data_IF_456108713589
#
_entry.id   IF_456108713589
#
_cell.length_a   1.000
_cell.length_b   1.000
_cell.length_c   1.000
_cell.angle_alpha   90.00
_cell.angle_beta   90.00
_cell.angle_gamma   90.00
#
_symmetry.space_group_name_H-M   'P 1'
#
loop_
_entity.id
_entity.type
_entity.pdbx_description
1 polymer ?
#
# COMPACT_ATOMS: atom_id res chain seq x y z
N UNK A 1 -3.29 59.43 17.09
CA UNK A 1 -2.91 57.76 16.50
C UNK A 1 -2.74 57.09 17.90
N UNK A 2 -3.30 56.19 17.71
CA UNK A 2 -3.85 55.47 19.09
C UNK A 2 -2.94 53.84 18.92
N UNK A 3 -1.73 54.11 19.62
CA UNK A 3 -1.44 52.60 19.97
C UNK A 3 -1.76 52.04 21.38
N UNK A 4 -2.97 51.54 21.01
CA UNK A 4 -3.51 50.36 22.27
C UNK A 4 -2.19 49.18 22.06
N UNK A 5 -1.12 49.31 22.98
CA UNK A 5 -0.53 48.31 23.21
C UNK A 5 -0.57 46.87 23.96
N UNK A 6 -0.53 45.96 23.57
CA UNK A 6 -1.19 44.54 24.12
C UNK A 6 -0.72 44.51 26.03
N UNK A 7 -1.54 44.29 26.58
CA UNK A 7 -0.52 44.26 28.19
C UNK A 7 0.07 42.89 28.11
N UNK A 8 0.97 42.60 29.04
CA UNK A 8 1.43 41.86 29.44
C UNK A 8 0.98 40.49 29.98
N UNK A 9 -0.19 40.63 30.87
CA UNK A 9 -1.26 39.78 31.16
C UNK A 9 -2.29 39.55 30.08
N UNK A 10 -1.87 40.04 29.23
CA UNK A 10 -2.87 39.74 27.86
C UNK A 10 -1.70 38.63 27.47
N UNK A 11 -1.11 38.88 26.79
CA UNK A 11 0.07 37.66 26.39
C UNK A 11 0.19 36.60 27.13
N UNK A 12 -0.02 37.01 28.53
CA UNK A 12 0.36 35.66 29.08
C UNK A 12 -0.68 34.61 29.25
N UNK A 13 -2.07 35.55 29.01
CA UNK A 13 -2.90 34.65 28.88
C UNK A 13 -3.06 34.12 27.25
N UNK A 14 -2.68 34.56 26.48
CA UNK A 14 -2.60 33.92 25.06
C UNK A 14 -2.18 33.10 25.07
N UNK A 15 -0.63 32.96 25.65
CA UNK A 15 0.54 32.19 25.91
C UNK A 15 -0.06 30.86 26.48
N UNK A 16 -0.77 31.00 27.39
CA UNK A 16 -1.32 29.37 28.22
C UNK A 16 -2.77 29.16 27.91
N UNK A 17 -3.24 29.92 26.40
CA UNK A 17 -4.45 28.97 25.85
C UNK A 17 -3.79 28.48 25.27
N UNK A 18 -2.99 29.47 23.89
CA UNK A 18 -2.10 28.39 22.90
C UNK A 18 -1.40 27.01 23.33
N UNK A 19 -0.82 26.97 25.02
CA UNK A 19 0.16 26.29 25.63
C UNK A 19 -1.17 24.62 25.39
N UNK A 20 -1.88 25.05 26.00
CA UNK A 20 -3.34 24.07 26.18
C UNK A 20 -3.53 23.46 25.02
N UNK A 21 -4.31 24.75 23.56
CA UNK A 21 -4.43 24.05 22.82
C UNK A 21 -2.99 22.79 21.75
N UNK A 22 -1.97 23.47 21.87
CA UNK A 22 -0.94 22.65 21.71
C UNK A 22 -1.03 21.38 22.28
N UNK A 23 -1.18 21.07 23.48
CA UNK A 23 -1.36 19.60 24.22
C UNK A 23 -2.36 18.70 23.84
N UNK A 24 -3.38 19.22 23.26
CA UNK A 24 -4.32 18.48 22.43
C UNK A 24 -4.20 18.33 20.85
N UNK A 25 -3.77 18.97 20.06
CA UNK A 25 -3.21 19.31 18.76
C UNK A 25 -2.61 17.97 17.85
N UNK A 26 -1.42 17.60 19.29
CA UNK A 26 -0.44 16.60 18.59
C UNK A 26 -1.47 14.96 18.88
N UNK A 27 -1.66 14.99 19.51
CA UNK A 27 -2.29 13.41 19.09
C UNK A 27 -3.12 13.13 18.40
N UNK A 28 -3.84 13.80 17.75
CA UNK A 28 -4.71 13.72 16.56
C UNK A 28 -3.93 13.70 15.29
N UNK A 29 -2.90 13.88 14.97
CA UNK A 29 -2.27 13.94 14.18
C UNK A 29 -1.47 12.58 13.45
N UNK A 30 -0.70 12.06 14.87
CA UNK A 30 -0.52 10.80 14.64
C UNK A 30 -0.92 9.63 14.51
N UNK A 31 -2.23 9.88 14.34
CA UNK A 31 -3.35 8.77 14.20
C UNK A 31 -3.45 9.00 12.67
N UNK A 32 -3.71 10.17 12.59
CA UNK A 32 -3.92 10.25 10.74
C UNK A 32 -2.80 10.17 9.81
N UNK A 33 -1.39 10.28 10.30
CA UNK A 33 -0.76 10.01 9.42
C UNK A 33 -0.72 8.54 9.10
N UNK A 34 -0.87 7.21 10.32
CA UNK A 34 -1.10 6.24 10.08
C UNK A 34 -1.79 5.46 9.02
N UNK A 35 -3.08 6.28 9.23
CA UNK A 35 -4.16 6.09 8.11
C UNK A 35 -4.19 6.27 6.94
N UNK A 36 -3.05 7.11 6.24
CA UNK A 36 -2.74 7.98 5.63
C UNK A 36 -1.93 7.19 4.48
N UNK A 37 -0.42 6.55 5.93
CA UNK A 37 0.29 5.38 4.90
C UNK A 37 -0.09 4.25 4.76
N UNK A 38 -1.09 3.93 5.61
CA UNK A 38 -2.23 2.04 5.17
C UNK A 38 -2.79 2.13 4.09
N UNK A 39 -3.78 3.49 4.21
CA UNK A 39 -4.74 3.59 3.02
C UNK A 39 -3.43 3.56 1.57
N UNK A 40 -2.61 4.58 1.46
CA UNK A 40 -1.90 4.85 0.41
C UNK A 40 -1.41 3.34 -0.56
N UNK A 41 -0.66 2.88 1.01
CA UNK A 41 -0.09 1.64 0.35
C UNK A 41 -0.99 0.21 -0.54
N UNK A 42 -2.35 0.46 0.09
CA UNK A 42 -3.16 -0.38 0.05
C UNK A 42 -3.70 -0.05 -1.73
N UNK A 43 -3.91 1.09 -1.59
CA UNK A 43 -4.16 1.97 -3.08
C UNK A 43 -3.27 1.35 -4.12
N UNK A 44 -1.59 2.19 -3.07
CA UNK A 44 -0.24 1.16 -4.50
C UNK A 44 -0.96 -0.45 -4.92
N UNK A 45 -1.07 -1.08 -4.14
CA UNK A 45 -1.70 -2.70 -4.11
C UNK A 45 -2.35 -2.54 -5.47
N UNK A 46 -3.24 -2.17 -5.21
CA UNK A 46 -4.67 -2.01 -5.85
C UNK A 46 -4.00 -1.00 -7.70
N UNK A 47 -3.20 -0.72 -7.47
CA UNK A 47 -2.85 0.37 -8.37
C UNK A 47 -1.81 -0.65 -9.41
N UNK A 48 -0.90 -1.24 -9.05
CA UNK A 48 0.23 -1.87 -9.36
C UNK A 48 -0.58 -3.48 -9.86
N UNK A 49 -1.63 -3.85 -9.08
CA UNK A 49 -2.53 -4.94 -10.21
C UNK A 49 -3.46 -4.48 -11.30
N UNK A 50 -4.03 -3.77 -11.05
CA UNK A 50 -4.53 -2.59 -12.24
C UNK A 50 -3.37 -3.05 -13.27
N UNK A 51 -1.91 -2.00 -13.23
CA UNK A 51 -1.23 -2.10 -14.27
C UNK A 51 -0.48 -3.59 -14.64
N UNK A 52 -0.42 -4.55 -13.92
CA UNK A 52 -0.12 -5.90 -13.61
C UNK A 52 -0.76 -6.53 -14.94
N UNK A 53 -2.34 -6.09 -14.76
CA UNK A 53 -3.24 -6.43 -15.94
C UNK A 53 -3.05 -6.06 -17.26
N UNK A 54 -2.80 -4.82 -17.21
CA UNK A 54 -2.49 -3.73 -18.66
C UNK A 54 -1.53 -4.92 -19.26
N UNK A 55 -0.73 -4.55 -18.53
CA UNK A 55 0.87 -5.70 -18.98
C UNK A 55 0.32 -7.01 -19.48
N UNK A 56 -0.09 -7.58 -18.98
CA UNK A 56 -0.51 -9.17 -19.07
C UNK A 56 -1.47 -9.33 -20.17
N UNK A 57 -2.30 -8.48 -20.22
CA UNK A 57 -3.31 -8.14 -21.51
C UNK A 57 -2.35 -8.04 -22.72
N UNK A 58 -1.47 -6.95 -22.59
CA UNK A 58 -0.68 -6.44 -24.06
C UNK A 58 0.16 -7.29 -24.66
N UNK A 59 0.89 -8.05 -23.45
CA UNK A 59 1.75 -8.73 -24.02
C UNK A 59 1.55 -10.36 -24.35
N UNK A 60 0.04 -10.58 -23.96
CA UNK A 60 -0.74 -11.92 -23.99
C UNK A 60 0.27 -12.83 -22.93
N UNK A 61 0.75 -12.38 -21.98
CA UNK A 61 1.39 -12.94 -21.22
C UNK A 61 1.05 -13.00 -19.52
N UNK A 62 2.13 -13.70 -18.73
CA UNK A 62 2.09 -13.44 -17.30
C UNK A 62 2.43 -12.82 -16.75
N UNK A 63 1.99 -11.93 -15.40
CA UNK A 63 2.50 -10.78 -14.68
C UNK A 63 2.26 -11.05 -13.70
N UNK A 64 3.20 -11.38 -12.26
CA UNK A 64 3.33 -12.33 -11.21
C UNK A 64 3.71 -10.78 -10.07
N UNK A 65 2.62 -10.81 -8.66
CA UNK A 65 2.91 -9.79 -7.77
C UNK A 65 3.17 -10.98 -6.57
N UNK A 66 4.37 -10.85 -6.10
CA UNK A 66 5.10 -11.69 -4.92
C UNK A 66 5.20 -10.92 -3.99
N UNK A 67 4.73 -11.63 -3.07
CA UNK A 67 5.14 -10.84 -1.42
C UNK A 67 6.22 -11.65 -0.66
N UNK A 68 6.99 -10.81 -0.59
CA UNK A 68 8.19 -11.10 0.05
C UNK A 68 8.30 -10.72 2.04
N UNK A 69 9.14 -10.95 2.87
CA UNK A 69 8.66 -10.27 3.68
C UNK A 69 10.47 -8.75 3.26
N UNK A 70 9.46 -7.48 4.07
CA UNK A 70 9.65 -6.11 3.87
C UNK A 70 9.46 -5.51 2.46
N UNK A 71 8.75 -6.78 1.56
CA UNK A 71 8.51 -5.98 0.03
C UNK A 71 7.80 -6.77 -0.70
N UNK A 72 7.17 -6.41 -1.77
CA UNK A 72 6.57 -7.16 -2.87
C UNK A 72 7.31 -6.58 -4.31
N UNK A 73 7.51 -7.49 -5.19
CA UNK A 73 7.55 -7.35 -6.32
C UNK A 73 6.33 -7.80 -7.26
N UNK A 74 6.43 -6.63 -8.85
CA UNK A 74 5.52 -7.00 -9.22
C UNK A 74 6.30 -7.16 -10.89
N UNK A 75 6.56 -8.53 -11.74
CA UNK A 75 7.48 -8.60 -12.52
C UNK A 75 6.64 -9.60 -13.59
N UNK A 76 7.06 -9.59 -15.26
CA UNK A 76 7.02 -9.72 -16.34
C UNK A 76 7.08 -11.55 -16.02
N UNK A 77 6.57 -12.75 -16.53
CA UNK A 77 6.87 -13.96 -15.85
C UNK A 77 6.77 -14.96 -17.58
N UNK A 78 7.42 -14.27 -18.36
CA UNK A 78 7.69 -14.73 -19.77
C UNK A 78 8.40 -15.46 -20.18
N UNK A 79 9.83 -15.95 -19.46
CA UNK A 79 10.53 -16.79 -19.48
C UNK A 79 11.61 -15.84 -20.69
N UNK A 80 12.04 -14.18 -20.60
CA UNK A 80 12.69 -13.74 -21.11
C UNK A 80 14.46 -14.43 -20.57
N UNK A 81 15.70 -14.33 -21.41
CA UNK A 81 16.88 -14.58 -21.10
C UNK A 81 16.87 -16.18 -20.65
N UNK A 82 16.33 -16.79 -21.00
CA UNK A 82 16.46 -18.32 -20.62
C UNK A 82 15.94 -18.83 -19.62
N UNK A 83 14.69 -17.92 -18.85
CA UNK A 83 14.19 -18.44 -17.75
C UNK A 83 12.77 -19.27 -18.36
N UNK A 84 11.86 -19.80 -17.56
CA UNK A 84 10.81 -20.50 -17.54
C UNK A 84 9.93 -19.75 -17.66
N UNK A 85 8.58 -19.50 -18.84
CA UNK A 85 7.63 -18.45 -18.87
C UNK A 85 6.72 -19.69 -17.91
N UNK A 86 6.33 -18.81 -17.32
CA UNK A 86 4.77 -19.50 -16.04
C UNK A 86 5.40 -20.51 -14.68
N UNK A 87 6.47 -19.76 -14.84
CA UNK A 87 7.27 -20.74 -13.33
C UNK A 87 7.30 -19.83 -12.00
N UNK A 88 6.50 -18.71 -11.92
CA UNK A 88 6.53 -17.87 -10.82
C UNK A 88 7.32 -17.23 -10.10
N UNK A 89 8.89 -17.00 -10.74
CA UNK A 89 10.10 -16.49 -10.62
C UNK A 89 10.17 -15.86 -11.48
N UNK A 90 10.56 -14.43 -10.59
CA UNK A 90 11.94 -13.69 -11.26
C UNK A 90 13.14 -14.40 -12.05
N UNK A 91 13.18 -14.57 -12.81
CA UNK A 91 14.46 -14.92 -13.21
C UNK A 91 14.92 -14.65 -14.92
N UNK A 92 16.43 -14.86 -14.95
CA UNK A 92 17.07 -14.93 -16.32
C UNK A 92 17.16 -12.83 -16.60
N UNK A 93 16.04 -12.61 -17.58
CA UNK A 93 15.93 -11.46 -18.47
C UNK A 93 14.53 -10.84 -18.34
N UNK A 94 14.11 -11.77 -16.93
CA UNK A 94 12.45 -11.23 -17.10
C UNK A 94 12.39 -9.59 -16.28
N UNK A 95 11.17 -9.17 -16.42
CA UNK A 95 11.43 -7.67 -16.31
C UNK A 95 10.33 -7.38 -14.98
N UNK A 96 11.27 -6.92 -14.42
CA UNK A 96 10.62 -6.25 -13.00
C UNK A 96 9.85 -4.83 -13.28
N UNK A 97 8.61 -4.83 -13.43
CA UNK A 97 7.42 -3.63 -13.45
C UNK A 97 7.60 -2.72 -12.22
N UNK A 98 7.76 -3.12 -10.58
CA UNK A 98 8.18 -2.62 -9.62
C UNK A 98 8.46 -3.27 -8.65
N UNK A 99 8.66 -2.57 -7.83
CA UNK A 99 9.77 -3.23 -6.58
C UNK A 99 8.74 -2.08 -5.61
N UNK A 100 8.20 -2.53 -4.28
CA UNK A 100 7.36 -1.64 -3.32
C UNK A 100 8.08 -2.08 -2.08
N UNK A 101 8.87 -1.25 -0.99
CA UNK A 101 8.82 -1.36 0.22
C UNK A 101 8.31 -0.94 0.78
N UNK A 102 8.00 -2.16 2.25
CA UNK A 102 6.88 -1.96 3.22
C UNK A 102 7.74 -1.33 4.28
N UNK A 103 7.13 -0.06 4.82
CA UNK A 103 7.73 0.38 6.60
C UNK A 103 7.35 -1.10 7.33
N UNK A 104 8.62 -1.05 8.50
CA UNK A 104 8.67 -2.30 9.30
C UNK A 104 7.65 -1.99 10.00
N UNK A 105 6.65 -1.00 9.89
CA UNK A 105 5.59 -1.17 11.32
C UNK A 105 4.12 -1.49 10.57
N UNK A 106 4.20 -2.04 9.20
CA UNK A 106 3.07 -2.44 8.65
C UNK A 106 3.38 -4.09 7.83
N UNK A 107 3.03 -5.35 8.49
CA UNK A 107 2.78 -6.06 8.04
C UNK A 107 1.46 -6.59 6.49
N UNK A 108 2.95 -7.30 5.74
CA UNK A 108 1.74 -7.48 4.48
C UNK A 108 1.68 -9.05 4.17
N UNK A 109 0.87 -9.44 4.39
CA UNK A 109 0.13 -10.60 4.35
C UNK A 109 -0.93 -11.23 3.03
N UNK A 110 -0.75 -12.48 3.00
CA UNK A 110 -1.69 -12.84 1.38
C UNK A 110 -2.53 -14.23 1.81
N UNK A 111 -3.52 -14.60 1.50
CA UNK A 111 -3.68 -15.97 1.48
C UNK A 111 -3.69 -16.67 -0.07
N UNK A 112 -2.74 -16.28 -1.33
CA UNK A 112 -2.67 -16.51 -2.49
C UNK A 112 -1.70 -17.90 -2.29
N UNK A 113 -1.72 -18.94 -2.53
CA UNK A 113 -0.41 -19.63 -3.05
C UNK A 113 0.57 -19.20 -3.19
N UNK A 114 1.77 -19.54 -2.13
CA UNK A 114 3.06 -19.54 -2.57
C UNK A 114 3.27 -17.79 -2.22
N UNK A 115 2.56 -16.88 -1.86
CA UNK A 115 2.50 -15.76 -1.57
C UNK A 115 2.78 -14.61 -2.64
N UNK A 116 1.85 -15.87 -4.11
CA UNK A 116 1.69 -15.02 -5.22
C UNK A 116 0.75 -14.87 -6.02
N UNK A 117 0.53 -13.87 -6.84
CA UNK A 117 -0.84 -13.31 -7.54
C UNK A 117 -0.23 -13.70 -8.98
N UNK A 118 -0.78 -14.41 -9.92
CA UNK A 118 -0.60 -13.88 -11.15
C UNK A 118 -1.89 -13.73 -11.79
N UNK A 119 -1.55 -12.40 -12.81
CA UNK A 119 -2.26 -12.05 -13.74
C UNK A 119 -2.09 -12.37 -14.89
N UNK A 120 -3.45 -12.62 -15.81
CA UNK A 120 -3.44 -13.13 -16.82
C UNK A 120 -3.90 -12.53 -18.09
N UNK A 121 -3.96 -12.86 -19.26
CA UNK A 121 -3.97 -11.97 -20.34
C UNK A 121 -5.79 -12.20 -20.48
N UNK A 122 -6.02 -13.40 -20.18
CA UNK A 122 -7.34 -13.98 -19.88
C UNK A 122 -8.34 -12.55 -18.81
N UNK A 123 -7.97 -12.09 -17.85
CA UNK A 123 -8.32 -11.22 -17.10
C UNK A 123 -8.85 -12.43 -15.88
N UNK A 124 -9.04 -13.91 -16.79
CA UNK A 124 -9.13 -14.66 -15.09
C UNK A 124 -7.92 -14.72 -13.96
N UNK A 125 -8.16 -14.01 -12.73
CA UNK A 125 -7.56 -14.41 -11.56
C UNK A 125 -8.13 -15.20 -10.63
N UNK A 126 -7.13 -16.19 -9.84
CA UNK A 126 -7.61 -16.79 -8.60
C UNK A 126 -7.96 -16.13 -7.64
N UNK A 127 -9.40 -15.69 -6.95
CA UNK A 127 -9.88 -14.84 -6.03
C UNK A 127 -9.11 -14.95 -4.97
N UNK A 128 -9.20 -14.08 -4.06
CA UNK A 128 -8.03 -14.03 -2.82
C UNK A 128 -8.01 -12.39 -2.18
N UNK A 129 -6.83 -12.03 -1.13
CA UNK A 129 -6.70 -10.86 -0.39
C UNK A 129 -5.23 -10.91 -0.55
N UNK A 130 -4.81 -9.49 -0.25
CA UNK A 130 -3.65 -8.68 0.50
C UNK A 130 -4.33 -8.02 1.58
N UNK A 131 -3.80 -8.76 3.07
CA UNK A 131 -4.25 -8.00 4.59
C UNK A 131 -3.12 -7.11 4.50
N UNK A 132 -2.82 -5.87 4.91
CA UNK A 132 -2.11 -4.70 5.90
C UNK A 132 -2.64 -4.68 6.52
N UNK A 133 -1.70 -4.98 7.57
CA UNK A 133 -1.54 -4.82 9.27
C UNK A 133 -0.56 -3.88 9.95
N UNK A 134 -1.20 -2.85 10.75
CA UNK A 134 -0.15 -1.84 11.12
C UNK A 134 0.31 -2.55 12.81
N UNK A 135 0.78 -2.02 13.03
CA UNK A 135 1.50 -2.20 14.49
C UNK A 135 0.39 -1.77 15.50
N UNK A 136 -0.01 -0.92 15.44
CA UNK A 136 -1.14 -0.61 16.32
C UNK A 136 -2.73 -1.06 15.88
N UNK A 137 -2.68 -2.18 15.04
CA UNK A 137 -3.26 -2.95 15.34
C UNK A 137 -4.44 -2.78 13.88
N UNK A 138 -4.80 -1.42 13.31
CA UNK A 138 -5.48 -1.24 12.29
C UNK A 138 -5.12 -2.42 10.62
N UNK A 139 -5.99 -1.97 10.17
CA UNK A 139 -5.92 -3.52 9.21
C UNK A 139 -6.80 -3.03 8.18
N UNK A 140 -6.20 -3.35 6.40
CA UNK A 140 -6.74 -2.61 5.28
C UNK A 140 -6.52 -3.91 4.56
N UNK A 141 -7.74 -4.19 4.24
CA UNK A 141 -7.55 -5.60 3.31
C UNK A 141 -7.75 -5.26 1.58
N UNK A 142 -7.04 -5.68 0.55
CA UNK A 142 -7.60 -5.78 -0.75
C UNK A 142 -7.45 -7.17 -1.28
N UNK A 143 -9.15 -6.81 -1.30
CA UNK A 143 -10.22 -8.00 -1.88
C UNK A 143 -9.54 -8.50 -3.43
N UNK A 144 -9.53 -9.55 -3.84
CA UNK A 144 -9.44 -9.44 -5.05
C UNK A 144 -10.87 -10.49 -5.85
N UNK A 145 -11.41 -10.80 -6.63
CA UNK A 145 -12.38 -11.34 -6.92
C UNK A 145 -12.25 -12.54 -8.58
N UNK A 146 -12.37 -12.87 -9.05
CA UNK A 146 -12.20 -14.19 -10.02
C UNK A 146 -12.59 -13.44 -11.04
N UNK A 147 -12.83 -12.69 -11.36
CA UNK A 147 -13.18 -11.30 -12.56
C UNK A 147 -11.54 -9.89 -12.59
N UNK A 148 -10.75 -10.22 -11.71
CA UNK A 148 -9.50 -9.37 -11.22
C UNK A 148 -9.99 -7.79 -11.02
N UNK A 149 -11.14 -7.77 -10.50
CA UNK A 149 -11.69 -6.62 -10.07
C UNK A 149 -11.18 -6.58 -8.29
N UNK A 150 -10.79 -5.24 -7.85
CA UNK A 150 -9.72 -5.42 -6.44
C UNK A 150 -10.52 -4.43 -6.08
N UNK A 151 -11.02 -4.20 -4.89
CA UNK A 151 -11.28 -3.10 -3.88
C UNK A 151 -10.85 -3.85 -2.55
N UNK A 152 -10.94 -2.22 -1.70
CA UNK A 152 -10.37 -1.90 -0.51
C UNK A 152 -11.30 -2.75 0.47
N UNK A 153 -11.37 -3.11 1.69
CA UNK A 153 -12.18 -3.09 2.95
C UNK A 153 -11.42 -2.83 3.90
N UNK A 154 -11.76 -1.89 4.76
CA UNK A 154 -11.26 -1.77 6.25
C UNK A 154 -11.57 -2.72 6.98
N UNK A 155 -10.51 -3.61 7.80
CA UNK A 155 -10.94 -4.26 8.83
C UNK A 155 -10.67 -3.57 10.37
N UNK A 156 -12.24 -3.18 11.18
CA UNK A 156 -11.67 -3.23 12.30
C UNK A 156 -11.20 -3.90 13.37
#
# INVERSE_FOLDING_TARGET
MISKGFTLYELMVVLAILAIIATIGTVSLLGARERSRLSGLANTIKSDINRGKIIAARNKGYVVLQVSEGYYDLFVDNGAGGATAGNWQREGGEVRISRREIAPSIALTTNFPGDHLRLRSSGRIRPGTFTLAHRSGRRIKVVINAVGRARLELSG
#
